data_IF_747831351921
#
_entry.id   IF_747831351921
#
_cell.length_a   1.000
_cell.length_b   1.000
_cell.length_c   1.000
_cell.angle_alpha   90.00
_cell.angle_beta   90.00
_cell.angle_gamma   90.00
#
_symmetry.space_group_name_H-M   'P 1'
#
loop_
_entity.id
_entity.type
_entity.pdbx_description
1 polymer ?
2 non-polymer ?
3 non-polymer ?
4 non-polymer ?
5 non-polymer ?
6 water ?
#
# COMPACT_ATOMS: atom_id res chain seq x y z
N UNK A 1 -6.79 -10.15 10.64
CA UNK A 1 -6.46 -8.79 11.07
C UNK A 1 -5.29 -8.75 12.08
N UNK A 2 -4.68 -7.56 12.27
CA UNK A 2 -3.57 -7.37 13.18
C UNK A 2 -3.59 -5.97 13.76
N UNK A 3 -3.48 -5.82 15.09
CA UNK A 3 -3.43 -4.50 15.70
C UNK A 3 -1.96 -4.19 16.06
N UNK A 4 -1.38 -3.14 15.47
CA UNK A 4 0.00 -2.79 15.74
C UNK A 4 0.13 -1.33 16.22
N UNK A 5 0.21 -1.16 17.56
CA UNK A 5 0.33 0.15 18.24
C UNK A 5 -0.77 1.17 17.90
N UNK A 6 -2.03 0.87 18.30
CA UNK A 6 -3.20 1.76 18.08
C UNK A 6 -3.83 1.68 16.68
N UNK A 7 -3.16 1.08 15.70
CA UNK A 7 -3.72 0.96 14.36
C UNK A 7 -4.16 -0.46 14.05
N UNK A 8 -5.38 -0.61 13.53
CA UNK A 8 -5.94 -1.91 13.17
C UNK A 8 -5.79 -2.15 11.65
N UNK A 9 -5.03 -3.18 11.28
CA UNK A 9 -4.74 -3.55 9.89
C UNK A 9 -5.57 -4.73 9.51
N UNK A 10 -6.45 -4.56 8.53
CA UNK A 10 -7.30 -5.69 8.11
C UNK A 10 -6.98 -6.16 6.72
N UNK A 11 -6.71 -7.47 6.58
CA UNK A 11 -6.49 -8.08 5.28
C UNK A 11 -7.81 -8.70 4.84
N UNK A 12 -8.41 -8.15 3.78
CA UNK A 12 -9.71 -8.62 3.32
C UNK A 12 -9.64 -9.91 2.51
N UNK A 13 -10.52 -10.84 2.79
CA UNK A 13 -10.66 -12.08 2.07
C UNK A 13 -12.11 -12.17 1.59
N UNK A 14 -12.47 -13.16 0.76
CA UNK A 14 -13.85 -13.32 0.29
C UNK A 14 -14.81 -13.45 1.49
N UNK A 15 -14.37 -14.16 2.55
CA UNK A 15 -15.11 -14.34 3.80
C UNK A 15 -15.31 -13.03 4.59
N UNK A 16 -14.24 -12.22 4.75
CA UNK A 16 -14.32 -11.01 5.53
C UNK A 16 -14.76 -9.75 4.75
N UNK A 17 -14.97 -9.88 3.42
CA UNK A 17 -15.39 -8.77 2.57
C UNK A 17 -16.69 -8.10 3.05
N UNK A 18 -17.77 -8.82 3.41
CA UNK A 18 -18.98 -8.13 3.91
C UNK A 18 -18.75 -7.27 5.17
N UNK A 19 -17.79 -7.62 6.05
CA UNK A 19 -17.50 -6.79 7.23
C UNK A 19 -16.78 -5.52 6.83
N UNK A 20 -15.85 -5.63 5.85
CA UNK A 20 -15.09 -4.49 5.31
C UNK A 20 -16.06 -3.54 4.65
N UNK A 21 -17.06 -4.06 3.91
CA UNK A 21 -18.08 -3.20 3.30
C UNK A 21 -18.93 -2.50 4.37
N UNK A 22 -19.22 -3.18 5.49
CA UNK A 22 -19.99 -2.59 6.59
C UNK A 22 -19.22 -1.44 7.25
N UNK A 23 -17.90 -1.55 7.38
CA UNK A 23 -17.10 -0.49 7.96
C UNK A 23 -16.92 0.71 7.03
N UNK A 24 -16.80 0.47 5.71
CA UNK A 24 -16.70 1.55 4.73
C UNK A 24 -18.03 2.29 4.69
N UNK A 25 -19.14 1.55 4.61
CA UNK A 25 -20.49 2.08 4.59
C UNK A 25 -20.78 2.98 5.79
N UNK A 26 -20.19 2.66 6.94
CA UNK A 26 -20.36 3.44 8.18
C UNK A 26 -19.51 4.72 8.23
N UNK A 27 -18.48 4.84 7.38
CA UNK A 27 -17.59 6.00 7.41
C UNK A 27 -18.08 7.23 6.64
N UNK A 28 -17.88 8.41 7.24
CA UNK A 28 -18.23 9.68 6.59
C UNK A 28 -17.07 10.17 5.70
N UNK A 29 -15.82 9.78 6.00
CA UNK A 29 -14.67 10.17 5.19
C UNK A 29 -13.73 8.99 5.10
N UNK A 30 -13.25 8.70 3.88
CA UNK A 30 -12.29 7.60 3.70
C UNK A 30 -11.07 8.06 2.89
N UNK A 31 -10.00 7.30 2.94
CA UNK A 31 -8.83 7.53 2.16
C UNK A 31 -8.61 6.33 1.26
N UNK A 32 -8.20 6.58 0.03
CA UNK A 32 -7.93 5.55 -0.95
C UNK A 32 -6.50 5.67 -1.40
N UNK A 33 -5.85 4.51 -1.53
CA UNK A 33 -4.51 4.41 -2.03
C UNK A 33 -4.42 3.18 -2.90
N UNK A 34 -3.75 3.29 -4.05
CA UNK A 34 -3.60 2.15 -4.94
C UNK A 34 -2.20 1.63 -4.92
N UNK A 35 -2.09 0.31 -5.01
CA UNK A 35 -0.82 -0.35 -5.12
C UNK A 35 -0.80 -0.98 -6.50
N UNK A 36 0.30 -0.79 -7.22
CA UNK A 36 0.40 -1.13 -8.63
C UNK A 36 1.80 -1.75 -9.00
N UNK A 37 2.02 -2.07 -10.31
CA UNK A 37 3.24 -2.64 -10.81
C UNK A 37 4.29 -1.60 -11.24
N UNK A 38 4.00 -0.31 -11.12
CA UNK A 38 4.93 0.72 -11.52
C UNK A 38 4.39 2.13 -11.59
N UNK A 39 5.30 3.10 -11.80
CA UNK A 39 4.98 4.51 -11.87
C UNK A 39 4.34 4.92 -13.20
N UNK A 40 4.59 4.16 -14.28
CA UNK A 40 4.02 4.47 -15.59
C UNK A 40 2.65 3.75 -15.84
N UNK A 41 1.54 4.41 -15.51
CA UNK A 41 0.17 3.93 -15.69
C UNK A 41 -0.17 3.50 -17.13
N UNK A 42 0.50 4.07 -18.12
CA UNK A 42 0.18 3.80 -19.52
C UNK A 42 1.08 2.81 -20.22
N UNK A 43 1.90 2.08 -19.48
CA UNK A 43 2.75 1.07 -20.08
C UNK A 43 1.93 -0.21 -20.21
N UNK A 44 2.02 -0.88 -21.39
CA UNK A 44 1.35 -2.16 -21.57
C UNK A 44 1.78 -3.18 -20.50
N UNK A 45 0.80 -3.79 -19.86
CA UNK A 45 1.10 -4.73 -18.78
C UNK A 45 0.93 -4.15 -17.41
N UNK A 46 0.72 -2.80 -17.29
CA UNK A 46 0.48 -2.14 -16.01
C UNK A 46 -0.76 -2.76 -15.33
N UNK A 47 -0.70 -2.95 -14.01
CA UNK A 47 -1.82 -3.52 -13.31
C UNK A 47 -2.03 -2.88 -11.96
N UNK A 48 -3.28 -2.90 -11.50
CA UNK A 48 -3.64 -2.57 -10.14
C UNK A 48 -3.44 -3.90 -9.37
N UNK A 49 -2.64 -3.86 -8.31
CA UNK A 49 -2.27 -5.00 -7.49
C UNK A 49 -3.17 -5.14 -6.26
N UNK A 50 -3.50 -4.01 -5.65
CA UNK A 50 -4.30 -3.96 -4.43
C UNK A 50 -4.79 -2.56 -4.11
N UNK A 51 -5.88 -2.49 -3.34
CA UNK A 51 -6.49 -1.23 -2.96
C UNK A 51 -6.45 -1.12 -1.44
N UNK A 52 -5.94 0.00 -0.93
CA UNK A 52 -5.94 0.29 0.49
C UNK A 52 -7.08 1.30 0.76
N UNK A 53 -7.90 1.04 1.78
CA UNK A 53 -9.02 1.92 2.15
C UNK A 53 -8.97 2.16 3.64
N UNK A 54 -8.73 3.41 4.08
CA UNK A 54 -8.72 3.71 5.51
C UNK A 54 -10.06 4.30 5.91
N UNK A 55 -10.74 3.69 6.90
CA UNK A 55 -12.02 4.23 7.36
C UNK A 55 -11.83 5.26 8.49
N UNK A 56 -10.63 5.29 9.11
CA UNK A 56 -10.19 6.25 10.12
C UNK A 56 -8.64 6.28 10.14
N UNK A 57 -7.98 7.24 10.82
CA UNK A 57 -6.50 7.18 10.93
C UNK A 57 -5.99 5.96 11.72
N UNK A 58 -6.89 5.10 12.25
CA UNK A 58 -6.47 3.91 12.98
C UNK A 58 -7.21 2.62 12.56
N UNK A 59 -7.86 2.60 11.39
CA UNK A 59 -8.59 1.41 10.93
C UNK A 59 -8.59 1.37 9.41
N UNK A 60 -8.08 0.29 8.80
CA UNK A 60 -8.00 0.21 7.34
C UNK A 60 -8.19 -1.22 6.81
N UNK A 61 -8.56 -1.34 5.52
CA UNK A 61 -8.85 -2.57 4.82
C UNK A 61 -8.05 -2.68 3.54
N UNK A 62 -7.34 -3.81 3.37
CA UNK A 62 -6.53 -4.03 2.17
C UNK A 62 -7.24 -5.03 1.32
N UNK A 63 -7.43 -4.68 0.06
CA UNK A 63 -8.11 -5.53 -0.88
C UNK A 63 -7.13 -6.02 -1.93
N UNK A 64 -6.58 -7.27 -1.74
CA UNK A 64 -5.65 -7.81 -2.74
C UNK A 64 -6.41 -8.15 -4.02
N UNK A 65 -5.85 -7.74 -5.18
CA UNK A 65 -6.47 -7.91 -6.48
C UNK A 65 -5.64 -8.70 -7.49
N UNK A 66 -4.32 -8.43 -7.57
CA UNK A 66 -3.43 -9.13 -8.52
C UNK A 66 -2.09 -9.55 -7.94
N UNK A 67 -2.05 -9.82 -6.63
CA UNK A 67 -0.83 -10.31 -5.99
C UNK A 67 -0.54 -11.72 -6.48
N UNK A 68 0.74 -12.07 -6.50
CA UNK A 68 1.17 -13.39 -6.97
C UNK A 68 2.31 -13.96 -6.12
N UNK A 69 2.45 -15.29 -6.15
CA UNK A 69 3.50 -16.03 -5.46
C UNK A 69 4.74 -16.09 -6.34
N UNK A 70 5.92 -15.71 -5.81
CA UNK A 70 7.20 -15.74 -6.53
C UNK A 70 8.05 -16.99 -6.23
N UNK A 71 8.81 -17.41 -7.24
CA UNK A 71 9.78 -18.50 -7.22
C UNK A 71 9.32 -19.82 -6.59
N UNK A 72 8.04 -20.13 -6.77
CA UNK A 72 7.49 -21.38 -6.28
C UNK A 72 7.11 -21.44 -4.82
N UNK A 73 7.31 -20.34 -4.07
CA UNK A 73 6.87 -20.29 -2.68
C UNK A 73 5.36 -20.03 -2.64
N UNK A 74 4.71 -20.37 -1.53
CA UNK A 74 3.28 -20.22 -1.37
C UNK A 74 3.08 -19.32 -0.16
N UNK A 75 2.73 -18.06 -0.38
CA UNK A 75 2.58 -17.13 0.71
C UNK A 75 1.45 -16.13 0.53
N UNK A 76 0.97 -15.92 -0.71
CA UNK A 76 -0.07 -14.94 -0.96
C UNK A 76 -1.43 -15.44 -0.61
N UNK A 77 -2.31 -14.52 -0.17
CA UNK A 77 -3.71 -14.93 0.05
C UNK A 77 -4.41 -14.96 -1.31
N UNK A 78 -5.67 -15.36 -1.30
CA UNK A 78 -6.46 -15.42 -2.50
C UNK A 78 -6.84 -13.98 -2.89
N UNK A 79 -6.62 -13.64 -4.16
CA UNK A 79 -6.98 -12.34 -4.66
C UNK A 79 -8.52 -12.25 -4.75
N UNK A 80 -9.05 -11.00 -4.62
CA UNK A 80 -10.47 -10.72 -4.73
C UNK A 80 -10.77 -10.45 -6.21
N UNK A 81 -12.02 -10.64 -6.60
CA UNK A 81 -12.41 -10.47 -8.00
C UNK A 81 -12.59 -9.02 -8.38
N UNK A 82 -12.68 -8.74 -9.68
CA UNK A 82 -12.94 -7.42 -10.22
C UNK A 82 -14.29 -6.90 -9.69
N UNK A 83 -15.30 -7.77 -9.63
CA UNK A 83 -16.66 -7.44 -9.14
C UNK A 83 -16.62 -7.03 -7.66
N UNK A 84 -15.82 -7.75 -6.84
CA UNK A 84 -15.62 -7.44 -5.43
C UNK A 84 -15.03 -6.01 -5.28
N UNK A 85 -13.96 -5.70 -6.04
CA UNK A 85 -13.34 -4.39 -5.95
C UNK A 85 -14.23 -3.29 -6.48
N UNK A 86 -15.05 -3.58 -7.50
CA UNK A 86 -16.02 -2.61 -7.98
C UNK A 86 -17.16 -2.40 -6.95
N UNK A 87 -17.47 -3.41 -6.11
CA UNK A 87 -18.47 -3.22 -5.05
C UNK A 87 -17.86 -2.27 -4.00
N UNK A 88 -16.58 -2.53 -3.61
CA UNK A 88 -15.83 -1.66 -2.71
C UNK A 88 -15.84 -0.20 -3.23
N UNK A 89 -15.48 0.01 -4.51
CA UNK A 89 -15.40 1.36 -5.07
C UNK A 89 -16.74 2.03 -5.23
N UNK A 90 -17.82 1.30 -5.54
CA UNK A 90 -19.18 1.88 -5.59
C UNK A 90 -19.51 2.47 -4.21
N UNK A 91 -19.25 1.70 -3.15
CA UNK A 91 -19.46 2.11 -1.77
C UNK A 91 -18.56 3.24 -1.35
N UNK A 92 -17.25 3.15 -1.63
CA UNK A 92 -16.30 4.20 -1.31
C UNK A 92 -16.72 5.58 -1.86
N UNK A 93 -17.17 5.62 -3.13
CA UNK A 93 -17.49 6.92 -3.74
C UNK A 93 -18.83 7.49 -3.30
N UNK A 94 -19.59 6.82 -2.40
CA UNK A 94 -20.84 7.40 -1.89
C UNK A 94 -20.62 8.26 -0.63
N UNK A 95 -19.34 8.54 -0.28
CA UNK A 95 -18.92 9.35 0.88
C UNK A 95 -17.70 10.21 0.48
N UNK A 96 -17.20 11.09 1.36
CA UNK A 96 -16.06 11.95 1.02
C UNK A 96 -14.76 11.12 0.87
N UNK A 97 -14.03 11.30 -0.24
CA UNK A 97 -12.79 10.55 -0.47
C UNK A 97 -11.54 11.46 -0.45
N UNK A 98 -10.48 10.99 0.20
CA UNK A 98 -9.20 11.69 0.28
C UNK A 98 -8.11 10.79 -0.29
N UNK A 99 -7.24 11.37 -1.09
CA UNK A 99 -6.08 10.70 -1.67
C UNK A 99 -4.82 11.51 -1.30
N UNK A 100 -3.66 10.95 -1.55
CA UNK A 100 -2.40 11.68 -1.49
C UNK A 100 -1.91 11.37 -2.86
N UNK A 101 -2.02 12.34 -3.77
CA UNK A 101 -1.71 12.28 -5.20
C UNK A 101 -2.87 11.63 -5.96
N UNK A 102 -4.00 12.33 -5.98
CA UNK A 102 -5.23 11.89 -6.63
C UNK A 102 -5.07 11.71 -8.13
N UNK A 103 -4.17 12.47 -8.77
CA UNK A 103 -3.93 12.35 -10.21
C UNK A 103 -3.44 10.94 -10.54
N UNK A 104 -2.58 10.36 -9.70
CA UNK A 104 -2.11 8.99 -9.91
C UNK A 104 -3.24 7.97 -9.66
N UNK A 105 -3.79 7.93 -8.46
CA UNK A 105 -4.82 6.97 -8.07
C UNK A 105 -6.05 6.98 -8.98
N UNK A 106 -6.59 8.18 -9.31
CA UNK A 106 -7.75 8.31 -10.18
C UNK A 106 -7.46 7.85 -11.61
N UNK A 107 -6.24 8.06 -12.12
CA UNK A 107 -5.85 7.55 -13.43
C UNK A 107 -5.64 6.03 -13.38
N UNK A 108 -5.20 5.50 -12.24
CA UNK A 108 -5.06 4.06 -12.07
C UNK A 108 -6.47 3.43 -12.11
N UNK A 109 -7.40 3.98 -11.33
CA UNK A 109 -8.75 3.45 -11.23
C UNK A 109 -9.52 3.50 -12.54
N UNK A 110 -9.26 4.50 -13.36
CA UNK A 110 -9.90 4.64 -14.65
C UNK A 110 -9.34 3.63 -15.65
N UNK A 111 -7.99 3.55 -15.74
CA UNK A 111 -7.29 2.66 -16.64
C UNK A 111 -7.51 1.17 -16.34
N UNK A 112 -7.52 0.78 -15.06
CA UNK A 112 -7.62 -0.62 -14.67
C UNK A 112 -9.05 -1.12 -14.36
N UNK A 113 -9.93 -0.25 -13.82
CA UNK A 113 -11.29 -0.66 -13.48
C UNK A 113 -12.39 0.12 -14.22
N UNK A 114 -12.02 1.16 -14.98
CA UNK A 114 -12.98 1.95 -15.71
C UNK A 114 -13.80 2.90 -14.87
N UNK A 115 -13.27 3.32 -13.73
CA UNK A 115 -13.99 4.25 -12.86
C UNK A 115 -13.99 5.65 -13.42
N UNK A 116 -15.17 6.21 -13.70
CA UNK A 116 -15.20 7.57 -14.29
C UNK A 116 -14.53 8.60 -13.40
N UNK A 117 -13.94 9.61 -14.01
CA UNK A 117 -13.32 10.69 -13.26
C UNK A 117 -14.39 11.48 -12.47
N UNK A 118 -15.65 11.48 -12.93
CA UNK A 118 -16.76 12.12 -12.25
C UNK A 118 -16.99 11.50 -10.87
N UNK A 119 -16.92 10.16 -10.74
CA UNK A 119 -17.08 9.50 -9.44
C UNK A 119 -15.82 9.62 -8.60
N UNK A 120 -14.64 9.51 -9.26
CA UNK A 120 -13.27 9.54 -8.70
C UNK A 120 -12.91 10.78 -7.88
N UNK A 121 -13.39 11.94 -8.27
CA UNK A 121 -13.05 13.24 -7.67
C UNK A 121 -13.06 13.24 -6.17
N UNK A 122 -11.98 13.74 -5.61
CA UNK A 122 -11.85 13.84 -4.18
C UNK A 122 -10.72 14.74 -3.77
N UNK A 123 -10.59 14.90 -2.44
CA UNK A 123 -9.57 15.71 -1.80
C UNK A 123 -8.19 15.11 -1.97
N UNK A 124 -7.15 15.95 -1.99
CA UNK A 124 -5.79 15.49 -2.17
C UNK A 124 -4.85 16.15 -1.18
N UNK A 125 -4.40 15.40 -0.14
CA UNK A 125 -3.46 15.91 0.87
C UNK A 125 -2.17 16.48 0.27
N UNK A 126 -1.69 15.91 -0.86
CA UNK A 126 -0.46 16.41 -1.47
C UNK A 126 -0.64 17.87 -2.00
N UNK A 127 -1.84 18.21 -2.48
CA UNK A 127 -2.10 19.56 -2.98
C UNK A 127 -2.33 20.54 -1.82
N UNK A 128 -3.13 20.12 -0.83
CA UNK A 128 -3.45 20.99 0.28
C UNK A 128 -2.24 21.27 1.17
N UNK A 129 -1.36 20.26 1.37
CA UNK A 129 -0.15 20.42 2.17
C UNK A 129 0.91 21.26 1.45
N UNK A 130 0.92 21.24 0.10
CA UNK A 130 1.79 22.15 -0.65
C UNK A 130 1.38 23.64 -0.38
N UNK A 131 0.09 23.91 -0.08
CA UNK A 131 -0.33 25.28 0.28
C UNK A 131 0.04 25.65 1.73
N UNK A 132 0.32 24.65 2.59
CA UNK A 132 0.76 24.83 3.97
C UNK A 132 2.29 25.07 4.00
N UNK A 133 3.05 24.27 3.24
CA UNK A 133 4.50 24.47 3.14
C UNK A 133 4.98 24.15 1.74
N UNK A 134 5.14 25.20 0.95
CA UNK A 134 5.60 25.15 -0.43
C UNK A 134 6.99 24.57 -0.61
N UNK A 135 7.88 24.72 0.38
CA UNK A 135 9.21 24.16 0.30
C UNK A 135 9.31 22.71 0.80
N UNK A 136 8.22 22.12 1.30
CA UNK A 136 8.26 20.74 1.80
C UNK A 136 8.19 19.71 0.64
N UNK A 137 8.76 18.49 0.83
CA UNK A 137 8.72 17.38 -0.14
C UNK A 137 7.26 16.95 -0.36
N UNK A 138 6.92 16.44 -1.56
CA UNK A 138 5.56 15.96 -1.81
C UNK A 138 5.32 14.53 -1.27
N UNK A 139 6.38 13.87 -0.78
CA UNK A 139 6.29 12.53 -0.24
C UNK A 139 5.30 12.44 0.91
N UNK A 140 4.44 11.43 0.87
CA UNK A 140 3.51 11.19 1.95
C UNK A 140 4.28 10.74 3.21
N UNK A 141 5.35 9.92 3.04
CA UNK A 141 6.11 9.45 4.22
C UNK A 141 6.78 10.60 4.92
N UNK A 142 7.32 11.55 4.14
CA UNK A 142 8.01 12.74 4.62
C UNK A 142 7.02 13.69 5.30
N UNK A 143 5.80 13.84 4.77
CA UNK A 143 4.79 14.69 5.43
C UNK A 143 4.26 14.03 6.72
N UNK A 144 4.22 12.69 6.74
CA UNK A 144 3.80 11.93 7.92
C UNK A 144 4.78 12.18 9.06
N UNK A 145 6.08 12.20 8.78
CA UNK A 145 7.10 12.52 9.78
C UNK A 145 6.97 13.90 10.32
N UNK A 146 6.62 14.86 9.47
CA UNK A 146 6.50 16.26 9.84
C UNK A 146 5.27 16.56 10.70
N UNK A 147 4.08 16.08 10.31
CA UNK A 147 2.88 16.42 11.04
C UNK A 147 2.38 15.36 11.99
N UNK A 148 2.54 14.10 11.64
CA UNK A 148 2.07 13.00 12.49
C UNK A 148 3.07 12.53 13.54
N UNK A 149 4.33 12.92 13.40
CA UNK A 149 5.36 12.54 14.35
C UNK A 149 5.84 11.12 14.20
N UNK A 150 5.93 10.61 12.96
CA UNK A 150 6.44 9.26 12.76
C UNK A 150 7.97 9.30 12.89
N UNK A 151 8.54 8.30 13.58
CA UNK A 151 9.99 8.23 13.77
C UNK A 151 10.72 7.90 12.46
N UNK A 152 11.99 8.30 12.32
CA UNK A 152 12.76 7.99 11.11
C UNK A 152 13.14 6.49 11.01
N UNK A 153 12.99 5.92 9.80
CA UNK A 153 13.35 4.53 9.47
C UNK A 153 13.79 4.56 7.99
N UNK A 154 15.00 4.04 7.69
CA UNK A 154 15.53 4.07 6.32
C UNK A 154 16.07 2.71 5.89
N UNK A 157 16.65 -3.68 6.40
CA UNK A 157 15.87 -4.49 7.36
C UNK A 157 16.61 -5.77 7.71
N UNK A 158 16.94 -5.99 8.99
CA UNK A 158 17.74 -7.16 9.37
C UNK A 158 16.97 -8.49 9.49
N UNK A 159 16.93 -9.21 8.36
CA UNK A 159 16.26 -10.48 8.16
C UNK A 159 16.83 -11.59 9.03
N UNK A 160 15.98 -12.34 9.75
CA UNK A 160 16.49 -13.49 10.50
C UNK A 160 16.65 -14.72 9.58
N UNK A 161 17.25 -15.81 10.09
CA UNK A 161 17.40 -17.01 9.26
C UNK A 161 16.02 -17.60 8.97
N UNK A 162 15.70 -17.71 7.69
CA UNK A 162 14.44 -18.31 7.28
C UNK A 162 14.61 -19.83 7.02
N UNK A 163 15.81 -20.41 7.29
CA UNK A 163 16.08 -21.82 7.11
C UNK A 163 16.55 -22.46 8.41
N UNK A 164 16.24 -23.73 8.53
CA UNK A 164 16.72 -24.55 9.63
C UNK A 164 17.67 -25.54 9.01
N UNK A 165 18.78 -25.80 9.67
CA UNK A 165 19.73 -26.80 9.17
C UNK A 165 19.32 -28.14 9.74
N UNK A 166 19.22 -29.13 8.88
CA UNK A 166 18.90 -30.50 9.28
C UNK A 166 20.07 -31.41 8.89
N UNK A 167 20.42 -32.36 9.74
CA UNK A 167 21.50 -33.31 9.44
C UNK A 167 20.85 -34.53 8.83
N UNK A 168 21.28 -34.87 7.62
CA UNK A 168 20.72 -35.98 6.87
C UNK A 168 21.77 -37.04 6.57
N UNK A 169 21.50 -38.30 6.97
CA UNK A 169 22.38 -39.45 6.71
C UNK A 169 22.55 -39.63 5.20
N UNK A 170 23.81 -39.68 4.74
CA UNK A 170 24.15 -39.76 3.31
C UNK A 170 25.19 -40.85 3.06
N UNK A 176 30.32 -40.98 0.99
CA UNK A 176 30.75 -41.68 2.20
C UNK A 176 29.56 -41.94 3.19
N UNK A 177 29.83 -42.47 4.41
CA UNK A 177 28.87 -42.74 5.49
C UNK A 177 28.93 -41.55 6.49
N UNK A 178 28.13 -40.50 6.28
CA UNK A 178 28.20 -39.30 7.13
C UNK A 178 26.86 -38.50 7.16
N UNK A 179 26.79 -37.41 7.96
CA UNK A 179 25.62 -36.56 8.04
C UNK A 179 25.87 -35.24 7.30
N UNK A 180 25.12 -35.01 6.24
CA UNK A 180 25.19 -33.79 5.44
C UNK A 180 24.28 -32.71 6.08
N UNK A 181 24.68 -31.43 6.02
CA UNK A 181 23.86 -30.34 6.53
C UNK A 181 23.03 -29.84 5.38
N UNK A 182 21.71 -29.94 5.50
CA UNK A 182 20.81 -29.56 4.45
C UNK A 182 19.89 -28.48 5.02
N UNK A 183 19.81 -27.34 4.32
CA UNK A 183 18.92 -26.26 4.77
C UNK A 183 17.53 -26.51 4.29
N UNK A 184 16.56 -26.40 5.18
CA UNK A 184 15.16 -26.56 4.83
C UNK A 184 14.46 -25.21 5.12
N UNK A 185 13.43 -24.87 4.34
CA UNK A 185 12.64 -23.66 4.63
C UNK A 185 11.93 -23.91 5.98
N UNK A 186 12.10 -22.98 6.94
CA UNK A 186 11.50 -23.16 8.27
C UNK A 186 9.97 -23.10 8.11
N UNK A 187 9.24 -23.95 8.83
CA UNK A 187 7.78 -23.94 8.70
C UNK A 187 7.15 -22.59 9.08
N UNK A 188 7.78 -21.87 10.01
CA UNK A 188 7.32 -20.58 10.47
C UNK A 188 8.05 -19.40 9.80
N UNK A 189 8.61 -19.62 8.59
CA UNK A 189 9.38 -18.59 7.89
C UNK A 189 8.60 -17.28 7.71
N UNK A 190 7.26 -17.34 7.55
CA UNK A 190 6.45 -16.14 7.37
C UNK A 190 6.33 -15.31 8.64
N UNK A 191 6.16 -15.96 9.79
CA UNK A 191 6.12 -15.26 11.06
C UNK A 191 7.52 -14.66 11.37
N UNK A 192 8.61 -15.34 10.97
CA UNK A 192 9.98 -14.82 11.14
C UNK A 192 10.16 -13.55 10.29
N UNK A 193 9.61 -13.55 9.07
CA UNK A 193 9.69 -12.45 8.13
C UNK A 193 8.83 -11.27 8.61
N UNK A 194 7.66 -11.55 9.19
CA UNK A 194 6.81 -10.50 9.75
C UNK A 194 7.47 -9.85 10.96
N UNK A 195 8.18 -10.62 11.78
CA UNK A 195 8.90 -10.14 12.96
C UNK A 195 10.00 -9.16 12.54
N UNK A 196 10.78 -9.50 11.50
CA UNK A 196 11.82 -8.59 10.98
C UNK A 196 11.21 -7.27 10.47
N UNK A 197 10.00 -7.35 9.92
CA UNK A 197 9.32 -6.20 9.39
C UNK A 197 8.79 -5.34 10.54
N UNK A 198 8.14 -5.96 11.51
CA UNK A 198 7.57 -5.26 12.64
C UNK A 198 8.59 -4.55 13.51
N UNK A 199 9.82 -5.08 13.60
CA UNK A 199 10.88 -4.50 14.42
C UNK A 199 11.38 -3.13 13.95
N UNK A 200 11.05 -2.75 12.71
CA UNK A 200 11.39 -1.42 12.15
C UNK A 200 10.13 -0.63 11.65
N UNK A 201 8.92 -1.18 11.92
CA UNK A 201 7.64 -0.58 11.53
C UNK A 201 7.34 0.64 12.40
N UNK A 202 7.40 1.83 11.76
CA UNK A 202 7.17 3.14 12.39
C UNK A 202 5.78 3.75 12.07
N UNK A 203 4.93 3.01 11.38
CA UNK A 203 3.64 3.51 10.94
C UNK A 203 3.68 4.20 9.58
N UNK A 204 4.84 4.18 8.93
CA UNK A 204 5.01 4.77 7.61
C UNK A 204 6.27 4.31 6.90
N UNK A 205 6.52 2.98 6.89
CA UNK A 205 7.66 2.35 6.23
C UNK A 205 7.68 2.70 4.73
N UNK A 206 8.86 2.96 4.17
CA UNK A 206 9.00 3.34 2.78
C UNK A 206 8.95 2.13 1.83
N UNK A 207 8.60 2.39 0.55
CA UNK A 207 8.52 1.38 -0.50
C UNK A 207 9.87 0.68 -0.65
N UNK A 208 10.96 1.46 -0.76
CA UNK A 208 12.31 0.94 -0.91
C UNK A 208 12.70 0.01 0.21
N UNK A 209 12.31 0.34 1.46
CA UNK A 209 12.61 -0.47 2.63
C UNK A 209 11.85 -1.78 2.58
N UNK A 210 10.56 -1.73 2.17
CA UNK A 210 9.74 -2.93 2.04
C UNK A 210 10.34 -3.84 0.98
N UNK A 211 10.71 -3.27 -0.17
CA UNK A 211 11.33 -4.02 -1.25
C UNK A 211 12.68 -4.61 -0.83
N UNK A 212 13.47 -3.90 -0.01
CA UNK A 212 14.79 -4.38 0.45
C UNK A 212 14.63 -5.66 1.22
N UNK A 213 13.66 -5.70 2.13
CA UNK A 213 13.39 -6.86 2.97
C UNK A 213 12.84 -8.00 2.16
N UNK A 214 11.87 -7.75 1.26
CA UNK A 214 11.30 -8.80 0.41
C UNK A 214 12.40 -9.40 -0.47
N UNK A 215 13.21 -8.55 -1.10
CA UNK A 215 14.29 -9.02 -1.96
C UNK A 215 15.31 -9.81 -1.19
N UNK A 216 15.63 -9.35 0.03
CA UNK A 216 16.59 -10.00 0.92
C UNK A 216 16.10 -11.38 1.35
N UNK A 217 14.78 -11.50 1.58
CA UNK A 217 14.14 -12.76 1.95
C UNK A 217 14.30 -13.82 0.83
N UNK A 218 13.96 -13.46 -0.43
CA UNK A 218 14.08 -14.35 -1.59
C UNK A 218 15.54 -14.66 -1.95
N UNK A 219 16.43 -13.66 -1.83
CA UNK A 219 17.83 -13.88 -2.16
C UNK A 219 18.46 -14.82 -1.16
N UNK A 220 18.13 -14.70 0.13
CA UNK A 220 18.67 -15.59 1.14
C UNK A 220 18.26 -17.02 0.87
N UNK A 221 16.99 -17.24 0.49
CA UNK A 221 16.49 -18.57 0.14
C UNK A 221 17.09 -19.14 -1.14
N UNK A 222 17.40 -18.29 -2.13
CA UNK A 222 18.03 -18.70 -3.38
C UNK A 222 19.50 -19.10 -3.12
N UNK A 223 20.19 -18.32 -2.26
CA UNK A 223 21.57 -18.61 -1.85
C UNK A 223 21.68 -19.88 -0.97
N UNK A 224 20.55 -20.46 -0.57
CA UNK A 224 20.55 -21.69 0.22
C UNK A 224 19.93 -22.89 -0.48
N UNK A 225 19.72 -22.79 -1.79
CA UNK A 225 19.14 -23.84 -2.60
C UNK A 225 17.68 -24.13 -2.36
N UNK A 226 16.99 -23.29 -1.56
CA UNK A 226 15.57 -23.50 -1.30
C UNK A 226 14.74 -23.27 -2.56
N UNK A 227 15.10 -22.25 -3.32
CA UNK A 227 14.40 -21.93 -4.55
C UNK A 227 15.36 -21.38 -5.61
N UNK A 228 14.86 -21.19 -6.84
CA UNK A 228 15.63 -20.58 -7.91
C UNK A 228 14.76 -19.70 -8.81
N UNK A 229 15.29 -18.54 -9.11
CA UNK A 229 14.69 -17.64 -10.05
C UNK A 229 15.82 -17.07 -10.91
N UNK A 230 15.58 -16.91 -12.23
CA UNK A 230 16.63 -16.35 -13.08
C UNK A 230 16.75 -14.85 -12.87
N UNK A 231 17.96 -14.40 -12.58
CA UNK A 231 18.19 -12.97 -12.40
C UNK A 231 17.96 -12.43 -11.01
N UNK A 232 17.75 -11.12 -10.92
CA UNK A 232 17.55 -10.42 -9.65
C UNK A 232 16.05 -10.39 -9.20
N UNK A 233 15.76 -9.96 -7.96
CA UNK A 233 14.38 -9.89 -7.48
C UNK A 233 13.72 -8.65 -8.07
N UNK A 234 12.59 -8.82 -8.79
CA UNK A 234 11.97 -7.64 -9.45
C UNK A 234 11.34 -6.63 -8.50
N UNK A 235 11.32 -5.35 -8.91
CA UNK A 235 10.70 -4.29 -8.14
C UNK A 235 9.26 -4.37 -8.59
N UNK A 236 8.55 -5.40 -8.10
CA UNK A 236 7.19 -5.72 -8.51
C UNK A 236 6.33 -6.05 -7.28
N UNK A 237 5.46 -5.09 -6.88
CA UNK A 237 4.56 -5.19 -5.75
C UNK A 237 3.66 -6.43 -5.78
N UNK A 238 3.43 -7.05 -6.98
CA UNK A 238 2.63 -8.27 -7.04
C UNK A 238 3.30 -9.39 -6.21
N UNK A 239 4.63 -9.45 -6.22
CA UNK A 239 5.37 -10.52 -5.51
C UNK A 239 5.69 -10.26 -4.05
N UNK A 240 5.46 -9.03 -3.58
CA UNK A 240 5.75 -8.66 -2.20
C UNK A 240 4.77 -9.39 -1.32
N UNK A 241 5.27 -10.07 -0.25
CA UNK A 241 4.40 -10.86 0.64
C UNK A 241 3.31 -9.97 1.19
N UNK A 242 2.06 -10.31 0.93
CA UNK A 242 0.92 -9.53 1.34
C UNK A 242 0.87 -9.33 2.85
N UNK A 243 1.21 -10.35 3.65
CA UNK A 243 1.20 -10.19 5.11
C UNK A 243 2.19 -9.06 5.55
N UNK A 244 3.17 -8.68 4.70
CA UNK A 244 4.02 -7.51 4.97
C UNK A 244 3.47 -6.28 4.21
N UNK A 245 3.24 -6.42 2.89
CA UNK A 245 2.84 -5.35 1.97
C UNK A 245 1.50 -4.70 2.30
N UNK A 246 0.52 -5.45 2.85
CA UNK A 246 -0.73 -4.84 3.25
C UNK A 246 -0.50 -3.84 4.38
N UNK A 247 0.48 -4.06 5.27
CA UNK A 247 0.79 -3.13 6.34
C UNK A 247 1.33 -1.84 5.73
N UNK A 248 2.28 -1.96 4.76
CA UNK A 248 2.81 -0.80 4.04
C UNK A 248 1.66 0.02 3.40
N UNK A 249 0.86 -0.63 2.54
CA UNK A 249 -0.26 -0.05 1.83
C UNK A 249 -1.31 0.58 2.75
N UNK A 250 -1.67 -0.12 3.84
CA UNK A 250 -2.65 0.39 4.78
C UNK A 250 -2.16 1.60 5.55
N UNK A 251 -0.85 1.67 5.84
CA UNK A 251 -0.29 2.84 6.50
C UNK A 251 -0.35 4.05 5.60
N UNK A 252 -0.16 3.89 4.29
CA UNK A 252 -0.32 5.03 3.34
C UNK A 252 -1.74 5.57 3.42
N UNK A 253 -2.74 4.69 3.44
CA UNK A 253 -4.14 5.13 3.54
C UNK A 253 -4.42 5.81 4.91
N UNK A 254 -3.96 5.23 6.03
CA UNK A 254 -4.17 5.81 7.35
C UNK A 254 -3.41 7.12 7.56
N UNK A 255 -2.18 7.24 7.03
CA UNK A 255 -1.39 8.48 7.10
C UNK A 255 -2.09 9.55 6.28
N UNK A 256 -2.60 9.21 5.08
CA UNK A 256 -3.31 10.18 4.25
C UNK A 256 -4.55 10.75 5.00
N UNK A 257 -5.31 9.89 5.70
CA UNK A 257 -6.49 10.35 6.43
C UNK A 257 -6.10 11.14 7.67
N UNK A 258 -5.03 10.72 8.37
CA UNK A 258 -4.51 11.43 9.54
C UNK A 258 -3.98 12.81 9.11
N UNK A 259 -3.32 12.88 7.95
CA UNK A 259 -2.82 14.16 7.43
C UNK A 259 -3.97 15.05 7.02
N UNK A 260 -5.08 14.47 6.53
CA UNK A 260 -6.25 15.25 6.19
C UNK A 260 -6.88 15.94 7.39
N UNK A 261 -6.81 15.36 8.58
CA UNK A 261 -7.37 15.99 9.78
C UNK A 261 -6.67 17.32 10.07
N UNK A 262 -5.33 17.34 9.88
CA UNK A 262 -4.43 18.49 10.01
C UNK A 262 -4.73 19.52 8.92
N UNK A 263 -5.00 19.05 7.69
CA UNK A 263 -5.32 19.90 6.54
C UNK A 263 -6.61 20.70 6.74
N UNK A 264 -7.69 20.04 7.21
CA UNK A 264 -8.93 20.74 7.43
C UNK A 264 -8.83 21.73 8.59
N UNK A 265 -7.90 21.54 9.55
CA UNK A 265 -7.70 22.53 10.61
C UNK A 265 -7.03 23.75 9.94
N UNK A 266 -5.93 23.51 9.21
CA UNK A 266 -5.19 24.56 8.53
C UNK A 266 -6.07 25.36 7.57
N UNK A 267 -6.90 24.68 6.76
CA UNK A 267 -7.77 25.38 5.82
C UNK A 267 -8.87 26.19 6.49
N UNK A 268 -9.28 25.78 7.71
CA UNK A 268 -10.26 26.57 8.45
C UNK A 268 -9.64 27.82 9.01
N UNK A 269 -8.35 27.78 9.38
CA UNK A 269 -7.67 28.99 9.85
C UNK A 269 -7.29 29.91 8.69
N UNK A 270 -7.23 29.39 7.45
CA UNK A 270 -6.87 30.21 6.30
C UNK A 270 -7.88 30.03 5.19
N UNK A 271 -9.06 30.68 5.26
CA UNK A 271 -10.08 30.54 4.19
C UNK A 271 -9.67 31.12 2.81
N UNK A 272 -8.60 31.89 2.81
CA UNK A 272 -7.90 32.47 1.69
C UNK A 272 -7.27 31.28 0.94
N UNK A 273 -6.55 30.39 1.65
CA UNK A 273 -5.97 29.20 1.02
C UNK A 273 -6.99 28.09 0.79
N UNK A 274 -8.06 28.05 1.57
CA UNK A 274 -9.12 27.05 1.38
C UNK A 274 -9.83 27.30 0.06
N UNK A 275 -10.09 28.58 -0.25
CA UNK A 275 -10.71 28.98 -1.49
C UNK A 275 -9.78 28.77 -2.68
N UNK A 276 -8.50 28.99 -2.49
CA UNK A 276 -7.49 28.76 -3.52
C UNK A 276 -7.41 27.24 -3.80
N UNK A 277 -7.44 26.42 -2.74
CA UNK A 277 -7.46 24.98 -2.89
C UNK A 277 -8.74 24.49 -3.60
N UNK A 278 -9.93 24.91 -3.14
CA UNK A 278 -11.21 24.44 -3.68
C UNK A 278 -11.60 24.95 -5.07
N UNK A 279 -11.37 26.22 -5.35
CA UNK A 279 -11.77 26.81 -6.62
C UNK A 279 -10.70 26.78 -7.70
N UNK A 280 -9.41 26.64 -7.35
CA UNK A 280 -8.36 26.61 -8.35
C UNK A 280 -7.54 25.31 -8.37
N UNK A 281 -6.88 24.97 -7.25
CA UNK A 281 -5.97 23.86 -7.20
C UNK A 281 -6.61 22.50 -7.48
N UNK A 282 -7.64 22.13 -6.76
CA UNK A 282 -8.33 20.85 -6.98
C UNK A 282 -8.95 20.78 -8.36
N UNK A 283 -9.73 21.79 -8.83
CA UNK A 283 -10.27 21.73 -10.22
C UNK A 283 -9.21 21.68 -11.34
N UNK A 284 -8.09 22.41 -11.22
CA UNK A 284 -7.02 22.42 -12.23
C UNK A 284 -6.38 21.04 -12.27
N UNK A 285 -6.10 20.46 -11.09
CA UNK A 285 -5.54 19.12 -10.98
C UNK A 285 -6.49 18.11 -11.64
N UNK A 286 -7.81 18.27 -11.45
CA UNK A 286 -8.78 17.40 -12.11
C UNK A 286 -8.65 17.52 -13.64
N UNK A 287 -8.57 18.75 -14.18
CA UNK A 287 -8.36 19.02 -15.60
C UNK A 287 -7.12 18.28 -16.13
N UNK A 288 -5.97 18.44 -15.48
CA UNK A 288 -4.72 17.78 -15.88
C UNK A 288 -4.81 16.25 -15.77
N UNK A 289 -5.52 15.74 -14.75
CA UNK A 289 -5.67 14.29 -14.56
C UNK A 289 -6.44 13.68 -15.74
N UNK A 290 -7.56 14.32 -16.14
CA UNK A 290 -8.38 13.84 -17.25
C UNK A 290 -7.65 13.95 -18.59
N UNK A 291 -6.86 15.01 -18.76
CA UNK A 291 -6.10 15.21 -19.98
C UNK A 291 -5.00 14.13 -20.17
N UNK A 292 -4.30 13.73 -19.11
CA UNK A 292 -3.29 12.65 -19.23
C UNK A 292 -3.95 11.32 -19.63
N UNK A 293 -5.18 11.07 -19.13
CA UNK A 293 -5.96 9.88 -19.46
C UNK A 293 -6.38 9.81 -20.92
N UNK A 294 -6.31 10.93 -21.67
CA UNK A 294 -6.60 11.02 -23.11
C UNK A 294 -5.28 11.12 -23.91
N UNK A 295 -4.29 11.82 -23.37
CA UNK A 295 -2.98 11.99 -23.99
C UNK A 295 -2.54 13.44 -24.10
N UNK A 296 -1.64 13.87 -23.22
CA UNK A 296 -1.12 15.24 -23.21
C UNK A 296 -0.15 15.49 -24.37
#
# INVERSE_FOLDING_TARGET
HHHHHHRQYNLVTRESLPQALRRIEEAKRIALDTETTGLQIYLPGFELVGLAVAVSPEEAYYFPYAHRDFAGLRYQPENLSREDLLRVLELAFQRSVVYHNAAYDRQVLYRTLGIPFERSYGNDTMIALHLMDENHSNSLKEWSKTLLGLEESMAVPELPSLTDVELVDTVNKSGRKYKKKVHKLAPDWLDRLKTAFLSVHNGGVSFAALHKLVAQAFNTLKARGILYYPGSFPVDFRYFHVHLAHIYALDDAMNTLALWEHVEIFLQLHPQLERLYLDIELPVNDIMTRASARGVLVDRSVIERIEADLQAKLEERE
#
